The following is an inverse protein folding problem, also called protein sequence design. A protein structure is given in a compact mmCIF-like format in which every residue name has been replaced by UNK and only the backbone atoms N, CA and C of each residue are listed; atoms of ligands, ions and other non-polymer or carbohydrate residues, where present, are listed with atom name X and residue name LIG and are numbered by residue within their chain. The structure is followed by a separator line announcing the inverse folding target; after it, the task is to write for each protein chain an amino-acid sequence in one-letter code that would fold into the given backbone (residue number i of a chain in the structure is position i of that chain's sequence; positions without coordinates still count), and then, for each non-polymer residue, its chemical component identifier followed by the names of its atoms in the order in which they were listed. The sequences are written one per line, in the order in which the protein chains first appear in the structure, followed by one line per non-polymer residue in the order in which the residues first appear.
data_IF_932966369986
#
_entry.id   IF_932966369986
#
_cell.length_a   1.000
_cell.length_b   1.000
_cell.length_c   1.000
_cell.angle_alpha   90.00
_cell.angle_beta   90.00
_cell.angle_gamma   90.00
#
_symmetry.space_group_name_H-M   'P 1'
#
loop_
_entity.id
_entity.type
_entity.pdbx_description
1 polymer ?
#
# COMPACT_ATOMS: atom_id res chain seq x y z
N UNK A 1 14.77 -1.81 -9.50
CA UNK A 1 13.70 -1.98 -10.64
C UNK A 1 12.82 -2.32 -9.67
N UNK A 2 11.33 -1.93 -8.86
CA UNK A 2 10.22 -2.47 -8.00
C UNK A 2 9.18 -2.04 -8.43
N UNK A 3 7.90 -2.29 -7.94
CA UNK A 3 6.62 -1.72 -8.29
C UNK A 3 6.52 -0.60 -7.63
N UNK A 4 6.20 0.90 -8.80
CA UNK A 4 6.20 2.20 -8.36
C UNK A 4 4.54 2.28 -7.41
N UNK A 5 4.90 3.20 -6.58
CA UNK A 5 3.57 3.69 -6.06
C UNK A 5 2.22 3.90 -6.41
N UNK A 6 2.53 4.83 -7.62
CA UNK A 6 1.44 5.30 -8.52
C UNK A 6 0.95 3.56 -9.16
N UNK A 7 1.76 2.73 -9.92
CA UNK A 7 1.32 1.18 -9.93
C UNK A 7 0.83 1.02 -8.72
N UNK A 8 1.34 0.54 -7.81
CA UNK A 8 0.42 -0.38 -6.57
C UNK A 8 -1.09 0.62 -6.76
N UNK A 9 -0.83 1.53 -6.45
CA UNK A 9 -2.19 2.45 -6.12
C UNK A 9 -3.19 2.02 -7.74
N UNK A 10 -2.61 1.88 -8.64
CA UNK A 10 -3.83 1.46 -9.96
C UNK A 10 -3.85 0.19 -9.32
N UNK A 11 -2.86 -1.30 -8.31
CA UNK A 11 -3.30 -2.18 -8.58
C UNK A 11 -4.46 -2.47 -7.81
N UNK A 12 -4.47 -1.20 -6.78
CA UNK A 12 -5.72 -1.50 -5.61
C UNK A 12 -6.46 -0.41 -6.09
N UNK A 13 -6.73 -0.19 -6.96
CA UNK A 13 -8.07 0.75 -7.32
C UNK A 13 -7.94 1.97 -6.41
N UNK A 14 -7.03 2.78 -5.85
CA UNK A 14 -7.56 4.34 -5.12
C UNK A 14 -6.30 5.41 -5.70
N UNK A 15 -6.96 6.18 -5.67
CA UNK A 15 -6.67 7.76 -6.09
C UNK A 15 -5.89 8.19 -5.12
N UNK A 16 -6.12 8.03 -3.63
CA UNK A 16 -4.90 8.33 -2.29
C UNK A 16 -4.59 7.63 -1.37
N UNK A 17 -4.05 7.85 -0.77
CA UNK A 17 -3.16 6.63 0.27
C UNK A 17 -4.51 7.00 1.57
N UNK A 18 -5.49 6.20 1.63
CA UNK A 18 -6.33 5.66 2.78
C UNK A 18 -6.32 4.53 3.30
N UNK A 19 -5.91 4.37 4.10
CA UNK A 19 -5.39 2.83 4.91
C UNK A 19 -7.30 2.30 5.18
N UNK A 20 -8.50 2.49 5.17
CA UNK A 20 -9.69 1.63 5.07
C UNK A 20 -9.71 1.71 3.59
N UNK A 21 -9.63 2.11 2.27
CA UNK A 21 -10.00 2.04 1.32
C UNK A 21 -8.93 1.27 0.60
N UNK A 22 -7.95 1.16 1.40
CA UNK A 22 -7.16 0.37 0.86
C UNK A 22 -6.91 -1.22 1.23
N UNK A 23 -7.28 -1.27 2.79
CA UNK A 23 -7.28 -2.79 3.47
C UNK A 23 -9.07 -3.34 2.51
N UNK A 24 -9.92 -2.54 2.76
CA UNK A 24 -11.16 -2.76 1.41
C UNK A 24 -11.07 -3.55 0.47
N UNK A 25 -10.25 -2.95 -0.69
CA UNK A 25 -9.83 -3.13 -1.86
C UNK A 25 -8.40 -4.12 -1.94
N UNK A 26 -7.70 -4.21 -1.01
CA UNK A 26 -7.06 -5.13 -1.43
C UNK A 26 -7.68 -6.63 -0.50
N UNK A 27 -8.58 -6.85 0.55
CA UNK A 27 -9.22 -7.98 1.02
C UNK A 27 -9.99 -8.43 -0.62
N UNK A 28 -10.71 -7.31 -0.83
CA UNK A 28 -11.26 -7.63 -1.96
C UNK A 28 -11.09 -8.80 -3.36
N UNK A 29 -9.94 -7.79 -4.00
CA UNK A 29 -8.86 -8.05 -5.06
C UNK A 29 -8.16 -9.46 -4.16
N UNK A 30 -7.68 -9.76 -3.12
CA UNK A 30 -7.10 -10.61 -2.64
C UNK A 30 -8.07 -11.82 -2.67
N UNK A 31 -9.04 -12.03 -2.26
CA UNK A 31 -10.16 -13.11 -2.80
C UNK A 31 -10.80 -12.92 -3.56
N UNK A 32 -10.91 -12.51 -4.46
CA UNK A 32 -11.30 -12.86 -5.99
C UNK A 32 -10.19 -13.48 -6.94
N UNK A 33 -8.97 -13.65 -6.66
CA UNK A 33 -7.75 -13.88 -7.02
C UNK A 33 -7.39 -15.07 -6.53
N UNK A 34 -8.02 -15.80 -5.42
CA UNK A 34 -7.46 -16.51 -5.20
C UNK A 34 -7.93 -17.74 -5.99
N UNK A 35 -6.87 -19.11 -5.96
CA UNK A 35 -6.56 -20.26 -6.63
C UNK A 35 -7.59 -21.44 -6.54
N UNK A 36 -8.23 -21.09 -5.18
CA UNK A 36 -9.07 -22.44 -4.93
C UNK A 36 -10.42 -21.88 -5.40
N UNK A 37 -10.71 -20.73 -6.24
CA UNK A 37 -11.73 -20.15 -6.35
C UNK A 37 -11.86 -19.98 -8.21
N UNK A 38 -10.46 -20.45 -8.77
CA UNK A 38 -10.50 -20.64 -9.95
C UNK A 38 -8.96 -19.01 -10.45
N UNK A 39 -8.89 -18.18 -9.38
CA UNK A 39 -8.28 -17.38 -9.84
C UNK A 39 -6.68 -17.54 -9.63
N UNK A 40 -6.20 -16.63 -10.20
CA UNK A 40 -4.54 -16.54 -10.74
C UNK A 40 -3.42 -16.22 -9.26
N UNK A 41 -2.70 -17.39 -9.10
CA UNK A 41 -1.55 -16.63 -8.23
C UNK A 41 -0.65 -15.40 -8.35
N UNK A 42 -0.58 -15.64 -10.01
CA UNK A 42 -0.01 -14.37 -10.30
C UNK A 42 -0.41 -12.79 -10.33
N UNK A 43 -1.90 -12.66 -10.21
CA UNK A 43 -2.24 -11.61 -9.70
C UNK A 43 -2.89 -11.74 -8.52
N UNK A 44 -2.64 -12.24 -7.77
CA UNK A 44 -2.99 -12.34 -6.28
C UNK A 44 -1.76 -12.11 -5.56
N UNK A 45 -0.39 -12.32 -6.20
CA UNK A 45 0.73 -11.74 -5.72
C UNK A 45 0.90 -10.40 -6.16
N UNK A 46 0.46 -10.10 -7.19
CA UNK A 46 0.70 -8.16 -7.50
C UNK A 46 0.14 -7.55 -6.85
N UNK A 47 -1.49 -7.81 -6.40
CA UNK A 47 -2.03 -7.31 -5.56
C UNK A 47 -1.33 -7.41 -3.69
N UNK A 48 -1.08 -8.29 -3.67
CA UNK A 48 -0.70 -8.59 -2.02
C UNK A 48 1.21 -7.61 -2.27
N UNK A 49 1.92 -7.76 -3.31
CA UNK A 49 3.08 -6.42 -3.91
C UNK A 49 2.57 -5.26 -3.56
N UNK A 50 1.56 -4.81 -4.25
CA UNK A 50 0.84 -3.49 -4.32
C UNK A 50 0.65 -2.79 -2.60
N UNK A 51 -0.14 -3.67 -1.79
CA UNK A 51 -0.52 -3.35 -0.52
C UNK A 51 1.06 -3.02 -0.13
N UNK A 52 1.91 -4.13 0.42
CA UNK A 52 3.53 -3.86 0.80
C UNK A 52 4.10 -2.63 0.35
N UNK A 53 4.16 -2.56 -0.91
CA UNK A 53 4.48 -0.67 -1.55
C UNK A 53 4.00 0.54 -0.99
N UNK A 54 2.57 0.34 -0.52
CA UNK A 54 1.67 1.35 -0.17
C UNK A 54 1.99 1.37 1.64
N UNK A 55 2.20 0.06 2.13
CA UNK A 55 2.63 0.15 3.36
C UNK A 55 3.91 0.60 3.98
N UNK A 56 4.98 0.54 2.95
CA UNK A 56 6.46 0.76 2.96
C UNK A 56 6.28 2.81 2.99
N UNK A 57 5.13 3.33 2.23
CA UNK A 57 5.07 4.80 1.73
C UNK A 57 4.53 5.40 2.70
N UNK A 58 3.80 4.70 3.71
CA UNK A 58 2.66 5.10 4.85
C UNK A 58 3.98 5.01 5.69
N UNK A 59 4.46 4.42 6.16
CA UNK A 59 5.63 3.90 6.90
C UNK A 59 6.73 5.30 7.17
N UNK A 60 7.36 5.82 5.40
CA UNK A 60 8.17 6.61 5.38
C UNK A 60 7.76 7.36 5.67
N UNK A 61 6.24 8.12 4.79
CA UNK A 61 5.32 9.42 5.77
C UNK A 61 5.34 9.60 7.16
N UNK A 62 5.24 8.76 7.93
CA UNK A 62 5.06 8.73 9.38
C UNK A 62 6.49 8.89 9.87
N UNK A 63 7.24 8.56 9.47
CA UNK A 63 8.95 8.65 9.61
C UNK A 63 9.23 9.86 9.84
N UNK A 64 9.29 10.69 8.54
CA UNK A 64 9.23 11.99 8.02
C UNK A 64 8.81 12.98 9.06
N UNK A 65 7.36 12.61 9.30
CA UNK A 65 6.73 13.62 9.85
C UNK A 65 6.97 13.77 11.33
N UNK A 66 7.31 12.88 12.37
CA UNK A 66 8.30 12.45 13.71
C UNK A 66 9.47 13.00 13.27
N UNK A 67 10.53 13.44 12.28
CA UNK A 67 11.58 13.68 12.25
C UNK A 67 11.41 15.14 12.28
N UNK A 68 10.19 15.52 11.54
CA UNK A 68 9.62 17.10 11.79
C UNK A 68 9.46 17.64 12.45
N UNK A 69 8.84 16.88 13.32
CA UNK A 69 8.52 17.29 14.90
C UNK A 69 9.52 17.14 15.65
N UNK A 70 10.56 16.47 15.90
CA UNK A 70 11.68 16.57 16.70
C UNK A 70 12.44 17.36 16.50
N UNK A 71 12.72 17.77 15.01
CA UNK A 71 13.22 19.11 14.76
C UNK A 71 12.83 20.42 15.16
N UNK A 72 11.76 20.60 14.93
CA UNK A 72 10.89 21.50 15.37
C UNK A 72 11.08 21.83 17.16
N UNK A 73 10.99 20.95 17.64
CA UNK A 73 11.00 20.97 19.14
C UNK A 73 12.39 21.72 19.42
N UNK A 74 13.26 20.91 19.03
CA UNK A 74 15.15 21.15 19.29
C UNK A 74 14.90 22.81 18.79
N UNK A 75 14.23 23.85 18.08
CA UNK A 75 14.77 24.93 17.67
C UNK A 75 13.86 25.92 18.05
N UNK A 76 12.87 25.33 19.42
CA UNK A 76 12.20 26.49 20.22
C UNK A 76 12.58 26.28 21.27
#
# INVERSE_FOLDING_TARGET
MGLSLQEAMQILNVEKIDPEQIQKNYKHLFDVNDKSRGGSFYLQSKVYRALERIEEEMKQQREEEERKARRKADVT
#
